data_IF_714789532941
#
_entry.id   IF_714789532941
#
_cell.length_a   1.000
_cell.length_b   1.000
_cell.length_c   1.000
_cell.angle_alpha   90.00
_cell.angle_beta   90.00
_cell.angle_gamma   90.00
#
_symmetry.space_group_name_H-M   'P 1'
#
loop_
_entity.id
_entity.type
_entity.pdbx_description
1 polymer ?
#
# COMPACT_ATOMS: atom_id res chain seq x y z
N UNK A 1 -32.26 -27.11 -3.18
CA UNK A 1 -31.65 -25.81 -3.47
C UNK A 1 -30.12 -26.85 -4.00
N UNK A 2 -29.56 -26.22 -4.87
CA UNK A 2 -28.31 -27.01 -5.35
C UNK A 2 -27.54 -25.77 -4.21
N UNK A 3 -26.58 -26.42 -3.00
CA UNK A 3 -25.14 -25.95 -2.52
C UNK A 3 -23.81 -25.47 -3.68
N UNK A 4 -24.35 -24.56 -3.88
CA UNK A 4 -23.39 -23.67 -5.35
C UNK A 4 -22.39 -23.44 -3.99
N UNK A 5 -21.48 -24.17 -3.72
CA UNK A 5 -20.24 -23.43 -2.84
C UNK A 5 -19.39 -22.50 -4.18
N UNK A 6 -18.92 -21.69 -3.87
CA UNK A 6 -18.05 -20.70 -4.58
C UNK A 6 -16.83 -21.03 -4.35
N UNK A 7 -16.18 -20.89 -5.72
CA UNK A 7 -14.55 -21.61 -5.21
C UNK A 7 -13.43 -20.65 -4.94
N UNK A 8 -12.53 -21.18 -4.45
CA UNK A 8 -12.09 -20.31 -3.19
C UNK A 8 -10.41 -19.71 -4.06
N UNK A 9 -10.98 -19.55 -5.51
CA UNK A 9 -9.61 -19.14 -6.65
C UNK A 9 -9.76 -17.67 -6.09
N UNK A 10 -8.74 -17.65 -5.99
CA UNK A 10 -8.28 -15.61 -6.10
C UNK A 10 -7.99 -14.97 -7.43
N UNK A 11 -7.97 -15.82 -8.39
CA UNK A 11 -7.28 -15.03 -9.44
C UNK A 11 -5.76 -15.39 -9.62
N UNK A 12 -5.20 -15.62 -8.62
CA UNK A 12 -3.69 -16.17 -8.26
C UNK A 12 -3.33 -17.97 -8.77
N UNK A 13 -2.48 -17.78 -9.88
CA UNK A 13 -2.32 -19.00 -10.51
C UNK A 13 -0.65 -19.47 -10.44
N UNK A 14 -0.60 -19.08 -9.17
CA UNK A 14 0.82 -19.38 -8.84
C UNK A 14 1.37 -20.54 -7.83
N UNK A 15 1.93 -21.50 -7.88
CA UNK A 15 2.54 -22.78 -7.27
C UNK A 15 3.81 -22.85 -6.58
N UNK A 16 3.51 -23.57 -5.42
CA UNK A 16 4.45 -23.29 -4.22
C UNK A 16 5.78 -23.67 -5.20
N UNK A 17 7.25 -23.68 -5.03
CA UNK A 17 8.19 -24.34 -5.22
C UNK A 17 8.17 -25.74 -5.62
N UNK A 18 7.95 -26.33 -4.94
CA UNK A 18 8.15 -27.89 -4.72
C UNK A 18 6.47 -28.37 -5.75
N UNK A 19 5.55 -26.97 -6.14
CA UNK A 19 4.25 -27.51 -7.02
C UNK A 19 3.22 -28.51 -5.82
N UNK A 20 3.46 -27.98 -4.93
CA UNK A 20 2.26 -28.98 -3.86
C UNK A 20 0.84 -28.19 -3.74
N UNK A 21 1.40 -27.02 -3.46
CA UNK A 21 0.10 -25.34 -3.43
C UNK A 21 -0.28 -25.43 -3.99
N UNK A 22 -0.89 -24.12 -4.57
CA UNK A 22 -1.05 -22.79 -4.77
C UNK A 22 -0.81 -21.52 -4.17
N UNK A 23 -0.38 -20.87 -4.35
CA UNK A 23 0.47 -19.87 -3.32
C UNK A 23 -1.20 -18.52 -3.19
N UNK A 24 -1.71 -18.62 -4.04
CA UNK A 24 -3.11 -17.65 -4.18
C UNK A 24 -4.36 -18.53 -3.61
N UNK A 25 -4.64 -19.52 -3.71
CA UNK A 25 -5.90 -20.16 -3.02
C UNK A 25 -5.37 -21.62 -2.12
N UNK A 26 -4.44 -21.88 -1.72
CA UNK A 26 -3.59 -22.66 -1.19
C UNK A 26 -4.42 -24.23 -0.93
N UNK A 27 -4.86 -24.22 -2.56
CA UNK A 27 -5.52 -25.75 -2.86
C UNK A 27 -4.22 -26.55 -3.67
N UNK A 28 -4.13 -27.88 -3.62
CA UNK A 28 -3.72 -28.56 -4.42
C UNK A 28 -4.04 -28.77 -5.59
N UNK A 29 -3.16 -29.36 -6.86
CA UNK A 29 -3.30 -29.29 -7.96
C UNK A 29 -4.67 -29.82 -8.52
N UNK A 30 -4.66 -31.18 -7.41
CA UNK A 30 -5.89 -32.10 -7.73
C UNK A 30 -7.28 -31.45 -7.07
N UNK A 31 -7.43 -30.62 -6.26
CA UNK A 31 -8.79 -29.87 -5.71
C UNK A 31 -8.92 -28.77 -6.80
N UNK A 32 -8.14 -27.85 -7.86
CA UNK A 32 -8.32 -27.27 -8.51
C UNK A 32 -8.83 -27.68 -9.70
N UNK A 33 -8.29 -29.02 -10.29
CA UNK A 33 -8.76 -29.65 -11.50
C UNK A 33 -10.23 -30.44 -11.19
N UNK A 34 -10.06 -30.80 -10.30
CA UNK A 34 -11.18 -31.52 -10.15
C UNK A 34 -12.46 -30.79 -9.27
N UNK A 35 -11.95 -29.63 -8.99
CA UNK A 35 -13.39 -28.42 -8.20
C UNK A 35 -15.16 -28.41 -9.18
N UNK A 36 -15.03 -28.21 -10.27
CA UNK A 36 -16.30 -28.51 -10.75
C UNK A 36 -16.82 -29.15 -10.31
N UNK A 37 -16.37 -30.68 -10.27
CA UNK A 37 -17.08 -32.09 -10.59
C UNK A 37 -17.28 -32.35 -8.80
N UNK A 38 -16.15 -31.81 -7.96
CA UNK A 38 -16.35 -32.56 -6.23
C UNK A 38 -17.80 -32.12 -5.77
N UNK A 39 -18.07 -33.43 -4.65
CA UNK A 39 -19.27 -33.61 -3.98
C UNK A 39 -19.36 -32.23 -2.83
N UNK A 40 -20.25 -31.38 -2.67
CA UNK A 40 -20.59 -30.34 -1.58
C UNK A 40 -19.35 -30.65 -0.40
N UNK A 41 -19.46 -31.89 0.05
CA UNK A 41 -18.69 -32.56 1.09
C UNK A 41 -17.58 -32.36 1.35
N UNK A 42 -16.91 -32.97 -0.54
CA UNK A 42 -15.54 -32.63 -0.28
C UNK A 42 -15.01 -31.00 -0.51
N UNK A 43 -15.87 -30.55 -1.18
CA UNK A 43 -15.65 -28.70 -1.54
C UNK A 43 -15.81 -27.56 0.20
N UNK A 44 -16.74 -28.81 1.21
CA UNK A 44 -16.47 -27.93 2.54
C UNK A 44 -15.28 -28.83 3.53
N UNK A 45 -14.68 -29.81 2.84
CA UNK A 45 -13.69 -30.20 3.65
C UNK A 45 -12.34 -29.41 2.81
N UNK A 46 -12.00 -29.50 1.93
CA UNK A 46 -11.32 -28.29 1.12
C UNK A 46 -11.47 -27.05 1.91
N UNK A 47 -12.38 -26.50 1.89
CA UNK A 47 -12.38 -25.09 2.68
C UNK A 47 -12.21 -24.90 3.65
N UNK A 48 -12.46 -26.22 5.05
CA UNK A 48 -11.64 -26.54 6.37
C UNK A 48 -10.10 -26.50 6.24
N UNK A 49 -9.34 -27.27 5.39
CA UNK A 49 -7.87 -27.56 5.52
C UNK A 49 -7.09 -25.74 4.70
N UNK A 50 -7.86 -25.41 4.11
CA UNK A 50 -7.28 -24.14 3.02
C UNK A 50 -7.09 -23.21 4.34
N UNK A 51 -7.83 -23.32 5.68
CA UNK A 51 -7.27 -22.53 7.07
C UNK A 51 -5.90 -22.17 7.19
N UNK A 52 -5.65 -23.75 7.70
CA UNK A 52 -4.75 -24.24 8.10
C UNK A 52 -3.17 -24.05 7.12
N UNK A 53 -3.73 -24.78 5.63
CA UNK A 53 -2.21 -24.60 4.86
C UNK A 53 -2.50 -23.29 4.03
N UNK A 54 -3.59 -22.20 4.48
CA UNK A 54 -2.66 -20.65 4.49
C UNK A 54 -1.75 -19.99 5.29
N UNK A 55 -1.95 -20.58 6.40
CA UNK A 55 -0.83 -20.44 7.97
C UNK A 55 0.20 -21.15 7.57
N UNK A 56 0.22 -22.47 7.43
CA UNK A 56 1.79 -23.02 6.85
C UNK A 56 2.79 -22.47 5.86
N UNK A 57 1.64 -21.70 4.83
CA UNK A 57 2.61 -21.73 3.48
C UNK A 57 2.90 -20.57 3.71
N UNK A 58 1.90 -19.91 4.91
CA UNK A 58 2.48 -17.98 4.39
C UNK A 58 1.66 -17.25 3.29
N UNK A 59 0.44 -18.05 2.86
CA UNK A 59 0.07 -16.96 2.32
C UNK A 59 -0.97 -16.34 2.63
N UNK A 60 -1.12 -15.29 2.49
CA UNK A 60 -2.25 -13.77 3.56
C UNK A 60 -3.65 -14.23 3.49
N UNK A 61 -3.68 -14.48 5.13
CA UNK A 61 -5.49 -14.59 4.78
C UNK A 61 -6.33 -14.01 4.04
N UNK A 62 -7.40 -15.42 3.69
CA UNK A 62 -8.03 -14.97 1.99
C UNK A 62 -8.60 -13.78 1.85
N UNK A 63 -8.59 -13.60 0.23
CA UNK A 63 -9.30 -12.63 -0.35
C UNK A 63 -10.84 -12.97 0.00
N UNK A 64 -10.35 -11.49 1.31
CA UNK A 64 -11.57 -11.56 2.03
C UNK A 64 -13.20 -11.89 1.66
N UNK A 65 -13.63 -13.30 1.58
CA UNK A 65 -14.87 -13.82 1.06
C UNK A 65 -15.82 -13.39 0.70
N UNK A 66 -16.06 -12.12 1.70
CA UNK A 66 -16.69 -11.12 1.51
C UNK A 66 -17.01 -9.97 0.62
N UNK A 67 -18.43 -9.93 -0.03
CA UNK A 67 -18.59 -8.97 -1.06
C UNK A 67 -17.45 -7.43 -0.80
N UNK A 68 -17.34 -7.08 -1.99
CA UNK A 68 -16.49 -6.06 -2.00
C UNK A 68 -17.06 -5.20 -1.52
N UNK A 69 -18.60 -4.81 -0.74
CA UNK A 69 -19.28 -3.61 -0.16
C UNK A 69 -18.54 -4.20 1.39
N UNK A 70 -17.99 -4.81 1.88
CA UNK A 70 -16.93 -5.23 3.03
C UNK A 70 -15.92 -4.64 3.08
N UNK A 71 -15.33 -5.20 1.57
CA UNK A 71 -13.45 -4.33 1.94
C UNK A 71 -14.24 -3.03 1.76
N UNK A 72 -15.14 -2.19 1.34
CA UNK A 72 -15.38 -1.08 0.71
C UNK A 72 -15.79 -0.17 2.22
N UNK A 73 -16.53 -0.96 3.32
CA UNK A 73 -16.66 -0.64 4.53
C UNK A 73 -15.17 -0.54 5.45
N UNK A 74 -14.49 -1.74 5.33
CA UNK A 74 -13.16 -1.78 5.79
C UNK A 74 -12.39 -0.77 5.25
N UNK A 75 -12.23 -0.07 4.62
CA UNK A 75 -11.31 0.68 3.68
C UNK A 75 -11.68 2.10 4.17
N UNK A 76 -12.50 2.50 3.64
CA UNK A 76 -13.10 3.60 3.88
C UNK A 76 -13.87 4.14 5.54
N UNK A 77 -14.13 2.80 6.16
CA UNK A 77 -13.89 3.02 7.24
C UNK A 77 -12.68 3.47 8.21
N UNK A 78 -11.91 2.54 7.70
CA UNK A 78 -10.56 3.19 7.96
C UNK A 78 -9.68 4.68 7.91
N UNK A 79 -10.88 5.18 6.71
CA UNK A 79 -10.24 6.38 6.13
C UNK A 79 -10.57 7.79 7.22
N UNK A 80 -12.14 7.42 8.35
CA UNK A 80 -12.44 8.06 9.33
C UNK A 80 -12.00 7.54 10.35
N UNK A 81 -11.19 6.68 10.76
CA UNK A 81 -11.06 5.75 11.94
C UNK A 81 -9.47 6.51 12.41
N UNK A 82 -9.06 7.32 13.52
CA UNK A 82 -8.21 8.15 13.89
C UNK A 82 -7.08 7.48 13.99
N UNK A 83 -7.65 5.98 14.08
CA UNK A 83 -6.39 5.31 14.93
C UNK A 83 -5.92 4.30 14.17
N UNK A 84 -6.44 4.17 12.77
CA UNK A 84 -6.11 3.35 11.42
C UNK A 84 -4.62 4.18 11.25
N UNK A 85 -3.90 3.57 10.59
CA UNK A 85 -2.92 3.51 9.70
C UNK A 85 -2.69 3.40 8.45
N UNK A 86 -1.99 3.66 7.39
CA UNK A 86 -1.49 4.09 5.88
C UNK A 86 -0.68 3.83 6.26
N UNK A 87 0.10 2.92 4.96
CA UNK A 87 1.31 2.99 4.22
C UNK A 87 1.62 2.91 2.74
N UNK A 88 2.15 3.50 2.01
CA UNK A 88 2.80 3.35 0.78
C UNK A 88 4.61 3.34 0.79
N UNK A 89 4.98 2.40 0.80
CA UNK A 89 6.29 1.92 0.20
C UNK A 89 7.03 0.70 0.02
N UNK A 90 8.75 1.49 -0.11
CA UNK A 90 9.48 0.20 -0.51
C UNK A 90 10.92 0.31 1.03
N UNK A 91 11.79 -0.69 1.42
CA UNK A 91 12.50 -0.55 2.00
C UNK A 91 13.59 1.10 1.53
N UNK A 92 13.79 1.82 1.98
CA UNK A 92 14.48 2.92 2.05
C UNK A 92 13.54 3.71 1.44
N UNK A 93 12.35 3.68 0.79
CA UNK A 93 11.37 4.96 0.43
C UNK A 93 9.83 4.67 0.60
N UNK A 94 9.31 5.15 2.45
CA UNK A 94 8.19 4.81 3.05
C UNK A 94 7.45 6.29 3.23
N UNK A 95 6.15 6.32 3.05
CA UNK A 95 5.03 7.04 3.29
C UNK A 95 4.00 6.40 4.48
N UNK A 96 4.01 6.70 5.39
CA UNK A 96 2.90 6.99 6.62
C UNK A 96 2.06 8.04 6.66
N UNK A 97 0.91 7.63 7.02
CA UNK A 97 -0.34 8.87 7.44
C UNK A 97 -0.96 7.82 8.78
N UNK A 98 -0.97 8.45 9.94
CA UNK A 98 -1.20 7.83 10.99
C UNK A 98 -1.86 9.58 11.45
N UNK A 99 -2.96 9.82 11.95
CA UNK A 99 -3.84 10.61 12.23
C UNK A 99 -4.05 10.35 13.72
N UNK A 100 -3.51 9.28 14.26
CA UNK A 100 -3.36 9.03 15.45
C UNK A 100 -2.60 10.10 16.79
N UNK A 101 -2.15 10.87 15.68
CA UNK A 101 -1.13 12.09 16.42
C UNK A 101 -1.98 13.60 16.66
N UNK A 102 -2.96 13.36 16.40
CA UNK A 102 -4.51 14.36 17.32
C UNK A 102 -4.95 14.90 15.81
N UNK A 103 -5.66 14.94 15.12
CA UNK A 103 -6.62 15.32 14.50
C UNK A 103 -6.68 14.19 13.23
N UNK A 104 -8.15 13.63 12.79
CA UNK A 104 -8.50 13.61 11.73
C UNK A 104 -9.47 15.12 11.57
N UNK A 105 -9.07 15.47 10.31
CA UNK A 105 -9.19 17.27 10.05
C UNK A 105 -11.15 16.44 9.37
N UNK A 106 -10.98 15.88 8.08
CA UNK A 106 -12.01 15.81 7.26
C UNK A 106 -11.33 13.77 6.60
N UNK A 107 -12.83 13.06 6.62
CA UNK A 107 -12.71 12.07 5.77
C UNK A 107 -14.01 12.45 4.26
N UNK A 108 -13.51 12.15 3.21
CA UNK A 108 -14.70 12.18 2.01
C UNK A 108 -14.66 10.66 1.49
N UNK A 109 -15.65 10.21 1.49
CA UNK A 109 -15.89 8.77 0.81
C UNK A 109 -16.66 8.83 -0.31
N UNK A 110 -16.53 8.42 -1.55
CA UNK A 110 -16.97 8.03 -2.56
C UNK A 110 -17.18 6.42 -3.16
N UNK A 111 -18.37 6.51 -4.07
CA UNK A 111 -18.46 4.98 -4.36
C UNK A 111 -17.14 3.59 -4.70
N UNK A 112 -15.82 4.40 -5.10
CA UNK A 112 -14.40 3.60 -5.58
C UNK A 112 -13.47 4.34 -4.56
N UNK A 113 -13.67 4.62 -3.48
CA UNK A 113 -12.42 5.47 -2.46
C UNK A 113 -12.96 6.08 -1.81
N UNK A 114 -11.91 7.01 -1.38
CA UNK A 114 -11.91 8.09 -0.45
C UNK A 114 -10.79 8.88 -0.19
N UNK A 115 -10.58 9.89 0.74
CA UNK A 115 -9.48 10.72 1.18
C UNK A 115 -9.85 10.87 2.44
N UNK A 116 -8.71 10.84 3.65
CA UNK A 116 -8.42 11.62 5.01
C UNK A 116 -7.23 12.49 5.23
N UNK A 117 -7.54 13.27 5.71
CA UNK A 117 -7.06 14.31 6.04
C UNK A 117 -6.61 14.63 7.27
N UNK A 118 -5.68 14.44 7.99
CA UNK A 118 -4.92 15.30 9.40
C UNK A 118 -4.48 16.63 9.58
N UNK A 119 -3.57 16.65 10.74
CA UNK A 119 -2.88 17.87 10.91
C UNK A 119 -1.75 17.66 10.06
N UNK A 120 -1.01 16.90 10.01
CA UNK A 120 0.25 16.38 9.61
C UNK A 120 0.59 16.14 8.17
N UNK A 121 -0.58 15.42 7.20
CA UNK A 121 -0.60 14.79 6.18
C UNK A 121 -1.74 14.14 5.66
N UNK A 122 -2.02 13.46 4.86
CA UNK A 122 -3.43 12.67 4.78
C UNK A 122 -2.72 11.99 3.63
N UNK A 123 -4.55 10.61 3.21
CA UNK A 123 -4.00 9.25 2.30
C UNK A 123 -5.16 9.49 1.96
N UNK A 124 -5.15 9.21 0.19
CA UNK A 124 -6.07 9.02 -0.53
C UNK A 124 -5.97 7.70 -1.37
N UNK A 125 -6.72 6.77 -1.11
CA UNK A 125 -7.36 5.21 -1.73
C UNK A 125 -8.48 5.15 -3.09
N UNK A 126 -8.19 4.54 -4.17
CA UNK A 126 -8.74 4.20 -5.34
C UNK A 126 -8.81 3.13 -5.31
N UNK A 127 -10.34 2.42 -5.28
CA UNK A 127 -11.04 1.13 -5.27
C UNK A 127 -11.74 1.07 -6.94
N UNK A 128 -11.20 1.02 -7.81
CA UNK A 128 -11.46 0.99 -8.59
C UNK A 128 -11.66 -0.78 -9.07
N UNK A 129 -13.20 -0.87 -8.71
CA UNK A 129 -13.25 -2.55 -8.63
C UNK A 129 -13.75 -2.62 -10.40
N UNK A 130 -13.65 -2.09 -11.17
CA UNK A 130 -13.80 -2.39 -12.91
C UNK A 130 -12.71 -2.26 -13.53
N UNK A 131 -12.02 -1.82 -12.91
CA UNK A 131 -10.63 -1.53 -14.38
C UNK A 131 -9.13 -2.26 -13.84
N UNK A 132 -9.04 -2.41 -12.36
CA UNK A 132 -7.82 -2.65 -11.63
C UNK A 132 -8.44 -3.88 -10.87
N UNK A 133 -8.11 -5.07 -11.46
CA UNK A 133 -7.97 -6.44 -10.95
C UNK A 133 -7.32 -6.28 -9.38
N UNK A 134 -7.77 -5.62 -8.42
CA UNK A 134 -7.13 -5.26 -7.14
C UNK A 134 -7.32 -6.88 -6.11
N UNK A 135 -6.13 -6.89 -5.57
CA UNK A 135 -6.44 -8.26 -4.49
C UNK A 135 -6.16 -7.10 -3.17
N UNK A 136 -7.14 -7.91 -2.32
CA UNK A 136 -6.75 -7.38 -1.04
C UNK A 136 -6.39 -8.79 -0.25
N UNK A 137 -5.33 -8.37 0.38
CA UNK A 137 -4.18 -9.49 1.30
C UNK A 137 -4.46 -9.17 2.60
N UNK A 138 -4.77 -10.00 3.55
CA UNK A 138 -5.46 -9.35 5.08
C UNK A 138 -4.02 -10.27 5.50
N UNK A 139 -3.05 -9.92 6.72
CA UNK A 139 -2.65 -10.31 7.98
C UNK A 139 -3.68 -10.52 9.09
N UNK A 140 -3.99 -11.42 9.67
CA UNK A 140 -4.95 -12.16 10.42
C UNK A 140 -4.41 -12.75 11.87
N UNK A 141 -4.63 -11.98 13.32
CA UNK A 141 -4.33 -12.62 14.13
C UNK A 141 -4.96 -14.24 14.67
N UNK A 142 -4.39 -15.42 14.56
CA UNK A 142 -4.48 -16.47 14.70
C UNK A 142 -5.07 -16.93 15.67
N UNK A 143 -5.33 -16.26 16.97
CA UNK A 143 -6.18 -16.23 18.19
C UNK A 143 -7.57 -15.48 17.83
N UNK A 144 -7.51 -14.19 17.58
CA UNK A 144 -8.46 -13.62 17.83
C UNK A 144 -9.12 -12.95 16.26
N UNK A 145 -8.25 -13.53 15.78
CA UNK A 145 -9.46 -13.41 13.96
C UNK A 145 -9.25 -12.13 13.29
N UNK A 146 -8.64 -11.14 14.02
CA UNK A 146 -8.61 -9.68 14.13
C UNK A 146 -7.34 -9.74 12.90
N UNK A 147 -8.24 -9.03 12.07
CA UNK A 147 -7.36 -8.24 10.95
C UNK A 147 -6.45 -6.78 11.58
N UNK A 148 -4.94 -7.43 11.49
CA UNK A 148 -3.59 -6.52 12.06
C UNK A 148 -3.07 -5.56 10.60
N UNK A 149 -3.51 -6.33 9.54
CA UNK A 149 -2.81 -5.99 8.34
C UNK A 149 -3.45 -6.09 7.05
N UNK A 150 -3.96 -5.39 6.06
CA UNK A 150 -4.37 -5.37 4.83
C UNK A 150 -3.67 -4.55 4.18
N UNK A 151 -2.92 -4.94 3.25
CA UNK A 151 -2.28 -5.12 1.41
C UNK A 151 -3.34 -5.02 0.13
N UNK A 152 -3.36 -3.71 -0.36
CA UNK A 152 -4.06 -3.77 -1.49
C UNK A 152 -2.95 -3.50 -2.83
N UNK A 153 -3.34 -4.95 -3.65
CA UNK A 153 -2.36 -5.39 -4.50
C UNK A 153 -3.04 -5.20 -5.69
N UNK A 154 -2.22 -5.14 -6.60
CA UNK A 154 -2.09 -5.01 -8.39
C UNK A 154 -1.11 -6.42 -8.78
N UNK A 155 -1.08 -6.59 -9.76
CA UNK A 155 -0.30 -7.27 -10.77
C UNK A 155 0.91 -6.23 -10.99
N UNK A 156 1.86 -7.15 -10.62
CA UNK A 156 3.47 -6.23 -10.50
C UNK A 156 3.39 -5.65 -12.15
N UNK A 157 2.72 -6.10 -12.93
CA UNK A 157 2.84 -5.35 -14.17
C UNK A 157 2.09 -4.55 -14.44
N UNK A 158 0.49 -4.31 -14.37
CA UNK A 158 -0.41 -3.56 -13.66
C UNK A 158 -0.03 -2.45 -12.52
N UNK A 159 0.41 -2.56 -11.50
CA UNK A 159 1.22 -1.46 -10.41
C UNK A 159 2.49 -0.59 -11.09
N UNK A 160 2.97 -1.06 -12.15
CA UNK A 160 4.40 -0.56 -12.74
C UNK A 160 3.64 1.70 -12.80
N UNK A 161 4.62 2.48 -11.69
CA UNK A 161 4.64 3.71 -12.15
C UNK A 161 5.39 4.23 -13.14
N UNK A 162 6.11 5.60 -12.89
CA UNK A 162 6.79 6.45 -13.81
C UNK A 162 8.42 5.61 -14.30
N UNK A 163 8.91 4.97 -12.95
CA UNK A 163 9.96 4.54 -12.93
C UNK A 163 11.17 5.53 -13.25
N UNK A 164 11.12 6.53 -13.65
CA UNK A 164 12.22 7.78 -13.49
C UNK A 164 13.21 7.69 -12.46
N UNK A 165 14.39 7.81 -12.91
CA UNK A 165 16.00 7.68 -12.34
C UNK A 165 16.74 8.85 -11.79
N UNK A 166 15.74 10.13 -11.84
CA UNK A 166 16.28 11.48 -12.18
C UNK A 166 15.40 12.34 -11.59
N UNK A 167 15.26 13.72 -11.02
CA UNK A 167 14.66 14.29 -10.47
C UNK A 167 13.90 14.96 -11.80
N UNK A 168 12.80 15.16 -11.85
CA UNK A 168 11.67 15.56 -12.94
C UNK A 168 10.49 16.35 -12.77
N UNK A 169 10.72 17.39 -13.12
CA UNK A 169 9.46 18.13 -13.00
C UNK A 169 7.93 17.77 -13.72
N UNK A 170 7.18 17.30 -12.88
CA UNK A 170 5.90 16.66 -13.41
C UNK A 170 4.97 18.10 -13.65
N UNK A 171 5.13 18.86 -12.74
CA UNK A 171 4.01 20.26 -13.22
C UNK A 171 3.21 20.43 -12.05
N UNK A 172 1.65 21.06 -11.84
CA UNK A 172 1.43 21.59 -10.89
C UNK A 172 0.68 20.47 -10.13
N UNK A 173 0.47 19.97 -8.84
CA UNK A 173 0.09 19.39 -8.17
C UNK A 173 -1.88 19.30 -8.25
N UNK A 174 -2.28 19.23 -9.69
CA UNK A 174 -3.80 19.59 -9.36
C UNK A 174 -5.01 18.91 -8.30
N UNK A 175 -4.45 17.37 -8.13
CA UNK A 175 -4.72 16.46 -7.24
C UNK A 175 -4.77 16.45 -5.93
N UNK A 176 -3.96 17.37 -5.38
CA UNK A 176 -3.06 17.89 -3.71
C UNK A 176 -4.89 17.38 -2.74
N UNK A 177 -4.36 16.67 -1.91
CA UNK A 177 -5.55 16.29 -0.95
C UNK A 177 -6.25 18.08 -0.23
N UNK A 178 -5.08 18.70 0.00
CA UNK A 178 -5.80 20.85 0.39
C UNK A 178 -5.62 20.86 -0.84
N UNK A 179 -6.67 21.71 -1.04
CA UNK A 179 -7.09 22.45 -2.13
C UNK A 179 -5.90 23.50 -2.43
N UNK A 180 -5.56 23.96 -1.29
CA UNK A 180 -4.85 25.20 -1.12
C UNK A 180 -3.26 24.84 -2.15
N UNK A 181 -2.68 23.65 -1.68
CA UNK A 181 -1.53 23.23 -2.40
C UNK A 181 -1.51 22.71 -3.86
N UNK A 182 -2.52 22.75 -4.28
CA UNK A 182 -3.27 22.57 -6.00
C UNK A 182 -2.12 23.08 -6.97
N UNK A 183 -2.06 24.14 -6.40
CA UNK A 183 -0.70 25.44 -7.27
C UNK A 183 0.76 24.86 -6.92
N UNK A 184 0.91 24.31 -5.78
CA UNK A 184 2.54 23.85 -5.68
C UNK A 184 2.75 22.89 -7.06
N UNK A 185 4.22 23.01 -7.37
CA UNK A 185 4.95 22.19 -8.75
C UNK A 185 5.17 21.11 -8.09
N UNK A 186 4.93 19.38 -8.47
CA UNK A 186 5.28 18.65 -8.14
C UNK A 186 6.63 18.15 -8.74
N UNK A 187 7.50 17.87 -8.22
CA UNK A 187 8.72 16.84 -8.65
C UNK A 187 8.81 15.58 -8.28
N UNK A 188 9.02 14.61 -9.10
CA UNK A 188 8.99 12.72 -9.07
C UNK A 188 10.70 13.50 -8.87
N UNK A 189 11.33 12.55 -7.21
CA UNK A 189 12.40 12.42 -6.69
C UNK A 189 13.37 11.44 -7.80
N UNK A 190 12.74 10.73 -8.77
CA UNK A 190 13.47 9.93 -9.60
C UNK A 190 13.90 8.46 -8.37
N UNK A 191 13.90 8.25 -8.13
CA UNK A 191 14.31 6.93 -7.14
C UNK A 191 14.57 5.65 -8.15
N UNK A 192 13.43 5.12 -9.25
CA UNK A 192 13.51 4.36 -10.13
C UNK A 192 12.92 3.24 -9.69
N UNK A 193 11.95 2.75 -8.57
CA UNK A 193 11.36 2.27 -7.51
C UNK A 193 10.09 2.21 -8.98
N UNK A 194 9.75 0.80 -8.70
CA UNK A 194 8.71 0.55 -10.34
C UNK A 194 7.42 0.29 -9.56
N UNK A 195 7.15 0.73 -8.61
CA UNK A 195 5.55 0.67 -8.18
C UNK A 195 5.18 1.83 -7.32
N UNK A 196 5.84 2.70 -6.60
CA UNK A 196 5.99 4.02 -6.28
C UNK A 196 6.77 5.17 -6.75
N UNK A 197 5.69 6.22 -6.95
CA UNK A 197 6.71 7.61 -7.53
C UNK A 197 6.54 8.47 -6.26
N UNK A 198 8.07 8.73 -5.61
CA UNK A 198 8.28 9.12 -4.77
C UNK A 198 8.31 11.17 -5.34
N UNK A 199 7.51 12.09 -4.63
CA UNK A 199 7.62 13.12 -5.03
C UNK A 199 7.81 14.23 -3.83
N UNK A 200 8.41 15.46 -4.37
CA UNK A 200 7.96 16.68 -3.58
C UNK A 200 7.62 17.46 -3.88
N UNK A 201 6.48 18.16 -3.38
CA UNK A 201 5.63 19.20 -3.92
C UNK A 201 6.54 20.70 -3.36
N UNK A 202 6.49 21.67 -4.28
CA UNK A 202 7.36 22.86 -4.08
C UNK A 202 6.34 24.35 -4.37
N UNK A 203 6.39 25.40 -3.82
CA UNK A 203 5.55 26.43 -4.08
C UNK A 203 6.70 27.75 -3.67
N UNK A 204 7.66 26.91 -3.33
CA UNK A 204 8.37 28.47 -2.57
C UNK A 204 9.25 28.49 -3.58
N UNK A 205 9.61 30.05 -4.25
CA UNK A 205 10.32 30.42 -5.69
C UNK A 205 12.37 29.80 -5.45
N UNK A 206 12.41 29.96 -4.38
CA UNK A 206 14.13 29.70 -4.10
C UNK A 206 14.24 28.13 -4.34
N UNK A 207 13.53 27.62 -3.96
CA UNK A 207 13.23 25.54 -3.66
C UNK A 207 13.14 25.49 -5.12
N UNK A 208 11.98 26.38 -6.17
CA UNK A 208 11.71 25.76 -7.58
C UNK A 208 12.59 26.07 -8.28
N UNK A 209 13.63 27.07 -8.23
CA UNK A 209 14.61 27.22 -8.60
C UNK A 209 15.88 26.61 -8.91
N UNK A 210 16.36 25.74 -7.53
CA UNK A 210 17.10 25.39 -6.70
C UNK A 210 16.63 23.45 -8.03
N UNK A 211 15.50 23.21 -7.44
CA UNK A 211 15.10 21.89 -8.18
C UNK A 211 14.57 21.83 -9.66
N UNK A 212 14.75 22.88 -10.30
CA UNK A 212 14.65 23.23 -11.71
C UNK A 212 16.14 23.09 -11.84
N UNK A 213 17.41 23.17 -11.51
CA UNK A 213 18.78 23.29 -11.75
C UNK A 213 19.41 22.20 -11.29
N UNK A 214 18.49 21.09 -10.25
CA UNK A 214 19.33 20.01 -10.07
C UNK A 214 17.81 18.65 -10.96
N UNK A 215 17.21 19.44 -11.93
CA UNK A 215 16.43 18.50 -13.25
C UNK A 215 17.28 17.74 -13.97
N UNK A 216 17.34 16.80 -14.21
CA UNK A 216 17.74 15.23 -15.14
C UNK A 216 18.88 14.95 -14.26
N UNK A 217 19.21 15.31 -12.90
CA UNK A 217 20.13 14.50 -12.07
C UNK A 217 19.32 13.37 -11.08
N UNK A 218 20.66 12.51 -11.03
CA UNK A 218 19.92 11.33 -9.59
C UNK A 218 19.97 12.27 -8.33
N UNK A 219 18.79 12.10 -7.48
CA UNK A 219 19.12 12.50 -6.12
C UNK A 219 19.91 11.45 -5.35
N UNK A 220 20.19 10.15 -5.82
CA UNK A 220 21.12 9.58 -5.18
C UNK A 220 22.41 9.56 -4.92
N UNK A 221 22.85 10.44 -5.85
CA UNK A 221 24.18 11.00 -6.01
C UNK A 221 24.54 11.28 -4.64
N UNK A 222 25.51 10.88 -3.89
CA UNK A 222 26.17 11.65 -2.81
C UNK A 222 26.25 13.23 -2.45
N UNK A 223 26.48 14.05 -3.70
CA UNK A 223 26.55 15.24 -3.87
C UNK A 223 25.76 16.14 -4.07
N UNK A 224 24.43 15.71 -4.08
CA UNK A 224 22.80 16.08 -4.66
C UNK A 224 22.49 16.93 -3.23
N UNK A 225 22.45 18.10 -3.63
CA UNK A 225 21.85 18.99 -2.76
C UNK A 225 20.19 18.77 -2.14
N UNK A 226 19.55 18.34 -3.00
CA UNK A 226 17.93 18.01 -3.38
C UNK A 226 17.25 17.64 -1.86
N UNK A 227 17.92 16.43 -1.65
CA UNK A 227 17.09 15.94 -0.25
C UNK A 227 17.67 17.19 1.01
N UNK A 228 18.34 17.63 1.18
CA UNK A 228 18.75 18.68 2.00
C UNK A 228 18.31 19.74 2.40
N UNK A 229 18.43 20.18 0.97
CA UNK A 229 17.08 21.64 0.20
C UNK A 229 15.48 21.54 0.90
N UNK A 230 15.17 20.17 0.53
CA UNK A 230 13.62 19.98 0.46
C UNK A 230 13.65 19.76 1.97
N UNK A 231 14.73 19.10 3.14
CA UNK A 231 13.98 19.57 4.52
C UNK A 231 14.54 20.31 5.18
N UNK A 232 15.82 21.09 4.89
CA UNK A 232 15.57 22.78 5.23
C UNK A 232 13.99 23.53 5.14
N UNK A 233 13.65 23.39 3.54
CA UNK A 233 12.61 24.25 3.25
C UNK A 233 11.31 23.36 4.03
N UNK A 234 11.02 22.09 4.95
CA UNK A 234 9.83 21.31 5.25
C UNK A 234 9.18 21.04 3.95
N UNK A 235 9.39 21.18 2.75
CA UNK A 235 8.56 20.84 1.29
C UNK A 235 7.91 19.58 1.90
N UNK A 236 6.75 19.71 1.10
CA UNK A 236 5.47 18.92 1.15
C UNK A 236 6.00 17.31 0.80
N UNK A 237 5.67 16.25 1.16
CA UNK A 237 6.13 14.65 0.36
C UNK A 237 5.13 14.17 0.10
N UNK A 238 5.09 13.76 -1.22
CA UNK A 238 3.76 12.56 -1.88
C UNK A 238 4.06 11.58 -2.40
N UNK A 239 3.87 10.33 -2.07
CA UNK A 239 3.94 9.03 -1.92
C UNK A 239 2.91 8.95 -3.13
N UNK A 240 2.89 8.42 -4.44
CA UNK A 240 2.01 7.58 -5.04
C UNK A 240 1.86 6.30 -5.78
N UNK A 241 0.78 5.58 -5.96
CA UNK A 241 0.68 4.40 -6.70
C UNK A 241 -0.34 4.36 -7.15
N UNK A 242 -0.58 3.25 -7.71
CA UNK A 242 -1.92 3.02 -8.77
C UNK A 242 -3.47 2.95 -7.97
N UNK A 243 -2.93 2.79 -6.80
CA UNK A 243 -4.24 2.86 -5.74
C UNK A 243 -4.37 4.15 -5.14
N UNK A 244 -3.53 4.87 -4.98
CA UNK A 244 -3.48 5.74 -4.08
C UNK A 244 -2.07 7.01 -3.56
N UNK A 245 -2.83 8.01 -3.24
CA UNK A 245 -1.62 8.29 -2.36
C UNK A 245 -1.56 9.08 -1.07
N UNK A 246 0.20 9.11 -0.22
CA UNK A 246 0.03 9.73 0.98
C UNK A 246 0.67 11.19 0.67
N UNK A 247 0.71 11.81 1.51
CA UNK A 247 0.91 13.03 1.98
C UNK A 247 1.57 13.58 2.92
N UNK A 248 2.66 13.61 3.47
CA UNK A 248 3.72 14.38 4.56
C UNK A 248 3.33 15.76 4.13
N UNK A 249 3.26 16.56 4.89
CA UNK A 249 3.34 18.34 5.17
C UNK A 249 4.39 18.48 6.41
N UNK A 250 5.26 19.18 6.26
CA UNK A 250 5.90 20.10 7.10
C UNK A 250 7.13 18.94 7.53
N UNK A 251 8.05 19.47 8.30
CA UNK A 251 8.79 18.50 9.00
C UNK A 251 8.51 17.17 9.78
N UNK A 252 8.77 16.30 9.20
CA UNK A 252 8.71 15.04 10.79
C UNK A 252 8.63 15.43 11.79
N UNK A 253 7.28 15.11 12.87
CA UNK A 253 7.59 15.82 14.07
C UNK A 253 8.91 14.87 14.88
N UNK A 254 9.92 15.76 15.44
CA UNK A 254 11.05 15.15 15.78
C UNK A 254 10.63 14.41 16.86
N UNK A 255 9.35 14.26 17.77
CA UNK A 255 8.93 13.55 19.27
C UNK A 255 8.69 12.01 18.76
N UNK A 256 8.66 11.65 17.51
CA UNK A 256 8.42 10.35 16.72
C UNK A 256 9.21 9.97 16.54
N UNK A 257 9.50 8.91 18.00
CA UNK A 257 10.73 7.70 18.00
C UNK A 257 10.40 6.43 16.78
N UNK A 258 11.66 6.68 16.05
CA UNK A 258 10.94 5.03 15.13
C UNK A 258 11.03 3.63 16.07
N UNK A 259 9.95 3.62 15.96
CA UNK A 259 9.47 1.89 17.12
C UNK A 259 8.93 1.13 16.38
N UNK A 260 8.22 1.71 15.08
CA UNK A 260 6.71 0.93 14.81
C UNK A 260 6.48 1.26 13.43
N UNK A 261 5.74 0.32 12.32
CA UNK A 261 5.37 0.40 11.09
C UNK A 261 4.49 1.99 10.77
N UNK A 262 4.09 2.53 11.59
CA UNK A 262 3.28 3.72 11.92
C UNK A 262 3.43 4.65 13.44
N UNK A 263 4.57 5.03 13.18
CA UNK A 263 5.28 6.29 14.25
C UNK A 263 5.03 7.76 13.87
N UNK A 264 3.71 8.20 13.52
CA UNK A 264 3.20 9.12 12.82
C UNK A 264 3.17 9.51 11.40
N UNK A 265 2.83 10.60 10.49
CA UNK A 265 2.70 10.78 9.43
C UNK A 265 4.12 11.69 9.09
N UNK A 266 4.49 10.38 8.47
CA UNK A 266 5.58 10.89 7.62
C UNK A 266 6.21 10.45 6.35
N UNK A 267 7.00 11.04 5.96
CA UNK A 267 7.87 10.65 4.25
C UNK A 267 9.04 10.06 4.61
N UNK A 268 10.22 9.36 4.40
CA UNK A 268 11.32 8.96 4.24
C UNK A 268 12.14 8.54 3.34
N UNK A 269 12.94 8.79 2.53
CA UNK A 269 13.59 8.74 1.96
C UNK A 269 15.27 8.29 2.29
N UNK A 270 15.53 7.04 2.45
CA UNK A 270 17.10 6.74 2.38
C UNK A 270 17.89 6.55 1.77
N UNK A 271 18.83 6.99 0.89
CA UNK A 271 19.24 6.68 -0.20
C UNK A 271 20.38 5.77 -0.09
N UNK A 272 21.16 5.78 1.51
CA UNK A 272 21.45 4.50 1.83
C UNK A 272 21.48 3.40 1.46
N UNK A 273 19.58 3.00 1.89
CA UNK A 273 19.28 2.11 1.76
C UNK A 273 18.73 1.67 0.30
N UNK A 274 18.03 3.09 -0.62
CA UNK A 274 18.17 2.50 -1.47
C UNK A 274 19.47 2.53 -2.56
N UNK A 275 20.60 2.56 -2.41
CA UNK A 275 21.96 2.23 -2.88
C UNK A 275 22.15 0.32 -2.62
N UNK A 276 21.93 0.18 -1.40
CA UNK A 276 21.90 -1.09 -1.18
C UNK A 276 21.33 -1.93 -2.16
N UNK A 277 21.96 -3.06 -2.89
CA UNK A 277 21.30 -4.04 -4.03
C UNK A 277 20.12 -4.85 -2.75
N UNK A 278 19.10 -5.14 -3.49
CA UNK A 278 18.22 -5.64 -2.73
C UNK A 278 18.61 -7.26 -2.16
N UNK A 279 19.21 -7.36 -1.16
CA UNK A 279 20.04 -8.05 0.04
C UNK A 279 18.85 -8.92 -0.30
N UNK A 280 18.50 -9.82 -0.40
CA UNK A 280 17.64 -11.52 -0.16
C UNK A 280 16.57 -11.06 0.72
N UNK A 281 16.03 -9.42 0.60
CA UNK A 281 14.80 -9.18 1.66
C UNK A 281 13.69 -8.61 0.25
N UNK A 282 12.93 -9.64 -0.38
CA UNK A 282 11.61 -9.21 -0.86
C UNK A 282 11.23 -8.23 0.12
N UNK A 283 11.20 -7.07 -0.65
CA UNK A 283 10.25 -5.81 -0.07
C UNK A 283 8.80 -5.91 0.21
N UNK A 284 7.98 -7.04 -0.40
CA UNK A 284 6.76 -7.45 0.19
C UNK A 284 6.90 -7.84 1.78
N UNK A 285 5.68 -8.03 2.48
CA UNK A 285 5.48 -8.80 3.19
C UNK A 285 5.60 -10.92 2.99
N UNK A 286 6.30 -10.92 3.62
CA UNK A 286 6.12 -12.75 3.43
C UNK A 286 4.78 -13.82 2.69
N UNK A 287 3.93 -12.63 3.28
CA UNK A 287 2.38 -13.21 2.68
C UNK A 287 1.84 -12.68 1.48
N UNK A 288 2.78 -11.74 0.56
CA UNK A 288 2.60 -11.52 -0.57
C UNK A 288 2.72 -12.16 -1.66
N UNK A 289 1.81 -12.49 -3.18
CA UNK A 289 2.14 -13.52 -3.99
C UNK A 289 3.65 -13.09 -4.65
N UNK A 290 4.89 -13.02 -5.29
CA UNK A 290 5.55 -12.72 -6.42
C UNK A 290 4.81 -12.30 -7.33
N UNK A 291 3.89 -12.71 -7.99
CA UNK A 291 2.90 -11.62 -8.94
C UNK A 291 1.91 -11.15 -9.00
N UNK A 292 2.23 -10.37 -7.57
CA UNK A 292 1.31 -8.96 -6.52
C UNK A 292 2.57 -8.66 -5.76
N UNK A 293 1.83 -7.14 -6.32
CA UNK A 293 2.80 -6.17 -5.24
C UNK A 293 2.06 -5.12 -4.42
N UNK A 294 2.00 -5.15 -3.24
CA UNK A 294 1.03 -4.08 -2.40
C UNK A 294 1.43 -2.42 -2.63
N UNK A 295 0.40 -2.07 -3.24
CA UNK A 295 1.04 -0.56 -3.51
C UNK A 295 -0.08 0.49 -2.38
N UNK A 296 -1.00 -0.43 -1.44
CA UNK A 296 -0.77 0.56 0.00
C UNK A 296 -1.01 -0.13 0.71
N UNK A 297 -0.93 -0.24 2.22
CA UNK A 297 -0.86 -1.07 3.44
C UNK A 297 -1.95 -0.26 4.31
N UNK A 298 -2.99 -0.94 4.84
CA UNK A 298 -3.58 -0.35 5.92
C UNK A 298 -3.21 -1.53 7.01
N UNK A 299 -3.11 -0.43 8.27
CA UNK A 299 -2.86 -1.17 9.78
C UNK A 299 -4.09 -0.55 10.45
N UNK A 300 -5.71 -1.49 10.72
CA UNK A 300 -6.58 -0.89 11.18
C UNK A 300 -6.28 -0.54 12.75
N UNK A 301 -7.24 -0.01 13.35
CA UNK A 301 -7.03 -0.15 15.13
C UNK A 301 -7.06 -1.33 15.43
N UNK A 302 -6.46 -1.42 16.47
CA UNK A 302 -6.29 -2.98 17.25
C UNK A 302 -6.99 -3.11 18.15
N UNK A 303 -8.01 -2.32 18.71
CA UNK A 303 -8.72 -2.64 19.71
C UNK A 303 -10.23 -2.96 18.36
N UNK A 304 -10.66 -2.27 17.16
CA UNK A 304 -11.97 -2.99 16.41
C UNK A 304 -11.32 -4.21 15.99
N UNK A 305 -12.32 -5.08 16.24
CA UNK A 305 -12.19 -6.09 15.87
C UNK A 305 -12.92 -6.44 14.17
N UNK A 306 -12.16 -6.09 13.37
CA UNK A 306 -12.97 -6.43 11.70
C UNK A 306 -13.50 -7.94 11.85
N UNK A 307 -14.57 -7.87 12.09
CA UNK A 307 -15.10 -9.45 12.37
C UNK A 307 -15.65 -10.19 11.09
N UNK A 308 -14.85 -11.13 10.96
CA UNK A 308 -14.27 -12.09 9.72
C UNK A 308 -15.60 -13.26 9.72
N UNK A 309 -16.49 -12.49 10.60
CA UNK A 309 -17.87 -13.74 11.03
C UNK A 309 -19.28 -13.14 10.25
#
# INVERSE_FOLDING_TARGET
MTDVMPSPCVGICEMSPEGSHCLGCARTVDEIRDWSTSSSDAKRAVFQALVERRQTLGVGAPVLGHSWAFLDRVILGSLDDAKAAWAIGVPGACATFCPGDGTLVTARLWEYGGDAIGGHGGARVVLDHGAKKIKALGEVDPETGVVRRLDLCLSVQTGVMSQRRVLTEIGLDTEALRVGDRRGVLFDLGLGVAHIDICARVDNDDLLALLRQEAGKSILDPDSPVLAALDAAQAHRVALTRLGRIEAWGAPDPTLVAGGPCAGTRLIVDPAALRAAPGTGDPRSSLVPRSLFPLISLFPDPARRLGLA
#
